data_IF_649411533534
#
_entry.id   IF_649411533534
#
_cell.length_a   1.000
_cell.length_b   1.000
_cell.length_c   1.000
_cell.angle_alpha   90.00
_cell.angle_beta   90.00
_cell.angle_gamma   90.00
#
_symmetry.space_group_name_H-M   'P 1'
#
loop_
_entity.id
_entity.type
_entity.pdbx_description
1 polymer ?
#
# COMPACT_ATOMS: atom_id res chain seq x y z
N UNK A 1 -24.11 -4.92 -5.45
CA UNK A 1 -23.32 -5.15 -6.07
C UNK A 1 -23.14 -6.60 -5.77
N UNK A 2 -23.14 -7.66 -7.18
CA UNK A 2 -23.14 -8.89 -6.64
C UNK A 2 -22.07 -9.16 -5.95
N UNK A 3 -22.09 -10.17 -4.59
CA UNK A 3 -20.79 -10.71 -4.04
C UNK A 3 -19.89 -11.62 -5.31
N UNK A 4 -18.72 -11.03 -5.27
CA UNK A 4 -17.76 -11.98 -6.38
C UNK A 4 -17.95 -13.65 -5.69
N UNK A 5 -17.85 -14.43 -6.70
CA UNK A 5 -18.27 -16.06 -6.10
C UNK A 5 -16.81 -16.37 -5.75
N UNK A 6 -16.62 -16.48 -4.44
CA UNK A 6 -15.73 -17.26 -3.54
C UNK A 6 -15.38 -18.56 -4.27
N UNK A 7 -14.17 -19.16 -4.69
CA UNK A 7 -14.01 -20.18 -4.74
C UNK A 7 -14.29 -21.31 -3.96
N UNK A 8 -14.40 -22.16 -4.29
CA UNK A 8 -14.55 -23.53 -3.25
C UNK A 8 -13.62 -24.64 -4.12
N UNK A 9 -12.52 -25.01 -3.15
CA UNK A 9 -11.69 -26.06 -3.93
C UNK A 9 -12.42 -27.79 -4.08
N UNK A 10 -14.05 -27.86 -3.98
CA UNK A 10 -14.12 -29.53 -3.56
C UNK A 10 -14.58 -29.52 -5.17
N UNK A 11 -14.84 -28.66 -6.05
CA UNK A 11 -15.16 -29.15 -7.51
C UNK A 11 -14.69 -28.58 -8.60
N UNK A 12 -13.06 -29.31 -8.38
CA UNK A 12 -11.82 -28.74 -9.27
C UNK A 12 -11.76 -29.57 -10.45
N UNK A 13 -13.13 -30.63 -10.81
CA UNK A 13 -13.68 -31.15 -12.40
C UNK A 13 -14.30 -30.00 -13.41
N UNK A 14 -15.27 -29.08 -12.39
CA UNK A 14 -16.07 -28.04 -13.51
C UNK A 14 -15.81 -26.54 -13.02
N UNK A 15 -14.15 -26.50 -13.21
CA UNK A 15 -13.76 -24.90 -12.98
C UNK A 15 -13.62 -24.64 -14.34
N UNK A 16 -14.47 -23.35 -14.57
CA UNK A 16 -14.23 -22.91 -15.90
C UNK A 16 -13.01 -22.46 -15.72
N UNK A 17 -11.90 -22.41 -16.68
CA UNK A 17 -11.09 -22.02 -17.19
C UNK A 17 -11.23 -21.65 -18.81
N UNK A 18 -10.69 -19.65 -18.67
CA UNK A 18 -10.96 -19.18 -19.97
C UNK A 18 -9.32 -19.12 -20.64
N UNK A 19 -9.09 -18.89 -22.36
CA UNK A 19 -8.18 -18.61 -22.46
C UNK A 19 -7.52 -17.34 -21.93
N UNK A 20 -6.34 -17.80 -22.11
CA UNK A 20 -5.49 -16.79 -21.53
C UNK A 20 -4.89 -15.44 -22.52
N UNK A 21 -5.55 -14.25 -22.18
CA UNK A 21 -5.95 -12.84 -23.06
C UNK A 21 -3.86 -12.42 -23.38
N UNK A 22 -3.29 -12.79 -23.92
CA UNK A 22 -2.17 -12.59 -24.28
C UNK A 22 -1.73 -12.23 -25.67
N UNK A 23 -0.71 -11.20 -26.01
CA UNK A 23 -0.70 -10.84 -27.57
C UNK A 23 1.11 -10.90 -27.10
N UNK A 24 2.15 -11.52 -28.09
CA UNK A 24 3.00 -11.54 -28.12
C UNK A 24 3.69 -10.13 -28.57
N UNK A 25 4.53 -9.58 -28.08
CA UNK A 25 5.54 -8.23 -28.35
C UNK A 25 6.68 -8.37 -29.18
N UNK A 26 6.91 -7.60 -30.27
CA UNK A 26 8.57 -7.51 -30.62
C UNK A 26 9.48 -7.32 -29.11
N UNK A 27 10.45 -8.00 -29.61
CA UNK A 27 11.68 -7.73 -28.46
C UNK A 27 11.74 -6.05 -27.95
N UNK A 28 12.22 -5.44 -29.33
CA UNK A 28 12.51 -3.70 -29.28
C UNK A 28 11.17 -3.27 -28.39
N UNK A 29 9.97 -3.40 -28.54
CA UNK A 29 8.62 -2.94 -27.43
C UNK A 29 8.76 -3.45 -26.13
N UNK A 30 9.56 -4.77 -26.01
CA UNK A 30 9.39 -4.87 -24.80
C UNK A 30 10.04 -4.20 -23.90
N UNK A 31 11.51 -3.79 -24.40
CA UNK A 31 12.76 -3.51 -23.90
C UNK A 31 12.60 -1.90 -24.20
N UNK A 32 12.16 -1.22 -24.79
CA UNK A 32 11.30 0.43 -24.66
C UNK A 32 10.26 0.65 -23.98
N UNK A 33 9.51 -0.21 -23.45
CA UNK A 33 8.44 -0.47 -22.15
C UNK A 33 9.26 -0.70 -20.90
N UNK A 34 9.91 -1.92 -21.06
CA UNK A 34 10.79 -1.97 -20.06
C UNK A 34 12.09 -1.07 -19.38
N UNK A 35 12.30 0.35 -19.94
CA UNK A 35 13.62 0.90 -19.92
C UNK A 35 11.93 1.91 -19.82
N UNK A 36 11.14 2.53 -20.55
CA UNK A 36 9.86 3.86 -19.71
C UNK A 36 9.47 3.20 -18.27
N UNK A 37 8.96 2.46 -18.04
CA UNK A 37 8.28 1.69 -16.68
C UNK A 37 9.74 2.04 -15.54
N UNK A 38 10.83 1.78 -15.85
CA UNK A 38 11.83 1.82 -15.14
C UNK A 38 12.05 3.55 -14.63
N UNK A 39 12.32 3.99 -15.63
CA UNK A 39 12.33 5.99 -15.63
C UNK A 39 11.70 6.28 -14.60
N UNK A 40 9.88 5.97 -15.19
CA UNK A 40 9.08 6.47 -14.48
C UNK A 40 9.00 5.98 -13.04
N UNK A 41 9.19 4.61 -12.74
CA UNK A 41 9.36 4.71 -11.15
C UNK A 41 10.67 4.68 -10.21
N UNK A 42 11.65 5.21 -11.22
CA UNK A 42 12.99 5.96 -10.29
C UNK A 42 12.81 6.85 -10.07
N UNK A 43 11.81 7.45 -9.96
CA UNK A 43 11.65 9.14 -9.96
C UNK A 43 10.37 8.94 -8.49
N UNK A 44 9.44 7.97 -7.83
CA UNK A 44 8.89 7.95 -7.16
C UNK A 44 9.96 8.51 -5.78
N UNK A 45 9.11 8.77 -5.07
CA UNK A 45 9.58 9.31 -3.72
C UNK A 45 8.66 8.95 -2.78
N UNK A 46 9.09 8.53 -1.43
CA UNK A 46 8.11 9.28 -0.14
C UNK A 46 8.24 10.52 0.34
N UNK A 47 6.73 11.22 0.19
CA UNK A 47 6.71 12.51 0.36
C UNK A 47 6.04 13.02 1.49
N UNK A 48 6.02 13.98 1.95
CA UNK A 48 5.50 14.17 3.53
C UNK A 48 4.91 15.65 3.85
N UNK A 49 4.84 16.09 2.15
CA UNK A 49 4.72 17.39 2.20
C UNK A 49 4.06 17.64 0.95
N UNK A 50 2.19 17.49 1.74
CA UNK A 50 1.51 17.83 0.62
C UNK A 50 0.76 18.87 0.46
N UNK A 51 0.35 18.86 -0.78
CA UNK A 51 -0.78 20.14 -0.90
C UNK A 51 -2.38 20.25 -0.43
N UNK A 52 -2.94 20.67 -0.41
CA UNK A 52 -4.56 20.87 0.19
C UNK A 52 -5.51 20.97 -1.22
N UNK A 53 -4.35 21.15 -2.09
CA UNK A 53 -5.25 20.81 -3.53
C UNK A 53 -6.19 19.27 -3.65
N UNK A 54 -7.74 19.99 -3.55
CA UNK A 54 -8.42 18.51 -3.52
C UNK A 54 -8.21 17.42 -4.62
N UNK A 55 -8.00 15.97 -4.65
CA UNK A 55 -8.13 15.12 -5.34
C UNK A 55 -9.89 13.97 -6.18
N UNK A 56 -9.90 14.13 -7.20
CA UNK A 56 -10.87 13.36 -7.75
C UNK A 56 -11.34 12.24 -7.21
N UNK A 57 -12.36 11.74 -6.68
CA UNK A 57 -12.36 10.25 -6.06
C UNK A 57 -11.93 9.26 -6.83
N UNK A 58 -12.48 9.50 -8.22
CA UNK A 58 -12.41 8.41 -8.89
C UNK A 58 -10.85 7.84 -9.40
N UNK A 59 -9.99 8.86 -9.25
CA UNK A 59 -8.35 8.75 -9.13
C UNK A 59 -8.12 7.62 -8.08
N UNK A 60 -8.58 7.66 -6.87
CA UNK A 60 -8.61 7.18 -5.38
C UNK A 60 -9.28 5.53 -5.65
N UNK A 61 -10.42 5.59 -6.55
CA UNK A 61 -11.31 4.44 -6.73
C UNK A 61 -10.39 3.60 -7.58
N UNK A 62 -10.02 4.42 -8.76
CA UNK A 62 -8.76 3.67 -9.88
C UNK A 62 -7.41 3.18 -9.30
N UNK A 63 -7.02 3.91 -8.44
CA UNK A 63 -6.13 3.32 -7.34
C UNK A 63 -6.09 2.03 -6.69
N UNK A 64 -7.03 2.10 -5.70
CA UNK A 64 -7.72 0.99 -4.79
C UNK A 64 -7.61 -0.48 -5.75
N UNK A 65 -8.40 -0.35 -7.21
CA UNK A 65 -8.81 -1.55 -7.89
C UNK A 65 -7.32 -1.88 -8.72
N UNK A 66 -6.35 -0.64 -9.17
CA UNK A 66 -5.17 -1.64 -9.64
C UNK A 66 -4.42 -1.83 -8.33
N UNK A 67 -4.52 -1.53 -7.25
CA UNK A 67 -3.86 -2.38 -5.70
C UNK A 67 -4.50 -3.55 -5.58
N UNK A 68 -6.08 -3.93 -5.64
CA UNK A 68 -6.54 -5.10 -6.03
C UNK A 68 -6.49 -5.85 -7.10
N UNK A 69 -6.21 -5.76 -7.81
CA UNK A 69 -5.79 -7.19 -8.99
C UNK A 69 -4.65 -7.61 -8.31
N UNK A 70 -3.64 -7.02 -7.68
CA UNK A 70 -2.52 -7.61 -7.10
C UNK A 70 -2.45 -9.74 -6.76
N UNK A 71 -1.92 -10.42 -7.36
CA UNK A 71 -1.66 -11.73 -6.77
C UNK A 71 -1.70 -12.29 -5.42
N UNK A 72 -2.28 -13.06 -5.03
CA UNK A 72 -2.95 -13.26 -3.44
C UNK A 72 -3.09 -15.06 -3.28
N UNK A 73 -2.79 -14.87 -2.62
CA UNK A 73 -2.94 -16.47 -1.87
C UNK A 73 -4.61 -17.20 -2.22
N UNK A 74 -5.08 -18.12 -2.94
CA UNK A 74 -5.85 -18.87 -3.30
C UNK A 74 -7.12 -17.88 -3.40
N UNK A 75 -6.52 -16.72 -4.06
CA UNK A 75 -7.59 -15.73 -4.86
C UNK A 75 -7.97 -15.13 -3.32
N UNK A 76 -8.17 -14.78 -2.34
CA UNK A 76 -9.10 -14.79 -1.32
C UNK A 76 -8.84 -13.17 -1.15
N UNK A 77 -8.20 -12.87 -1.86
CA UNK A 77 -8.16 -10.73 -1.82
C UNK A 77 -8.16 -10.65 -0.32
N UNK A 78 -7.46 -10.55 0.86
CA UNK A 78 -7.53 -10.25 2.25
C UNK A 78 -7.51 -9.28 2.53
N UNK A 79 -8.05 -8.39 1.84
CA UNK A 79 -7.62 -6.82 1.92
C UNK A 79 -9.02 -5.66 2.00
N UNK A 80 -9.02 -4.82 3.06
CA UNK A 80 -10.07 -4.16 3.03
C UNK A 80 -9.27 -2.78 2.66
N UNK A 81 -9.78 -2.11 1.96
CA UNK A 81 -9.28 -0.56 1.60
C UNK A 81 -10.23 0.72 2.08
N UNK A 82 -9.57 1.39 3.18
CA UNK A 82 -10.78 2.09 3.65
C UNK A 82 -10.01 4.06 3.29
N UNK A 83 -10.23 4.27 2.88
CA UNK A 83 -10.44 5.85 2.10
C UNK A 83 -11.06 7.12 2.50
N UNK A 84 -10.65 7.59 3.41
CA UNK A 84 -10.93 9.10 4.02
C UNK A 84 -10.21 10.35 3.54
N UNK A 85 -11.58 11.19 3.58
CA UNK A 85 -11.51 12.72 2.95
C UNK A 85 -12.50 13.23 3.95
N UNK A 86 -12.85 13.28 5.15
CA UNK A 86 -13.23 13.59 6.48
C UNK A 86 -12.55 14.12 7.05
N UNK A 87 -12.51 15.74 7.15
CA UNK A 87 -11.39 16.42 8.12
C UNK A 87 -11.58 16.64 9.51
N UNK A 88 -12.61 15.85 9.96
CA UNK A 88 -12.73 15.48 11.53
C UNK A 88 -11.91 14.15 11.71
N UNK A 89 -12.02 13.48 11.00
CA UNK A 89 -11.41 11.83 11.08
C UNK A 89 -10.14 11.38 10.88
N UNK A 90 -9.44 12.79 9.87
CA UNK A 90 -8.10 12.71 9.53
C UNK A 90 -7.26 13.75 10.67
N UNK A 91 -8.14 14.40 11.43
CA UNK A 91 -7.74 14.82 12.85
C UNK A 91 -7.74 13.93 13.70
N UNK A 92 -8.65 13.50 14.04
CA UNK A 92 -8.86 12.22 14.99
C UNK A 92 -7.64 11.21 14.64
N UNK A 93 -7.42 10.79 13.40
CA UNK A 93 -5.86 9.95 13.20
C UNK A 93 -5.10 10.85 13.20
N UNK A 94 -4.48 11.50 12.40
CA UNK A 94 -3.65 12.06 13.24
C UNK A 94 -3.15 12.78 14.72
N UNK A 95 -4.05 12.56 15.74
CA UNK A 95 -3.84 12.70 16.81
C UNK A 95 -3.65 11.75 18.00
N UNK A 96 -4.31 10.15 17.35
CA UNK A 96 -4.03 8.82 17.85
C UNK A 96 -2.68 8.80 17.66
N UNK A 97 -2.52 8.83 15.55
CA UNK A 97 -1.13 8.16 15.07
C UNK A 97 0.24 9.16 16.50
N UNK A 98 0.06 10.30 16.75
CA UNK A 98 0.64 11.17 16.91
C UNK A 98 1.34 11.10 18.51
N UNK A 99 0.15 10.75 19.21
CA UNK A 99 0.46 10.01 20.23
C UNK A 99 0.71 9.03 20.50
N UNK A 100 0.96 7.58 19.64
CA UNK A 100 1.44 6.45 19.53
C UNK A 100 3.17 6.61 19.07
N UNK A 101 3.00 8.23 17.93
CA UNK A 101 4.38 8.07 17.98
C UNK A 101 5.25 8.71 18.87
N UNK A 102 5.05 10.21 20.24
CA UNK A 102 4.83 10.42 21.14
C UNK A 102 5.65 9.32 22.03
N UNK A 103 5.00 8.21 22.51
CA UNK A 103 5.38 7.04 22.96
C UNK A 103 6.38 6.22 22.51
N UNK A 104 6.10 6.03 20.93
CA UNK A 104 7.70 5.21 20.69
C UNK A 104 8.85 6.27 20.16
N UNK A 105 8.89 7.70 20.29
CA UNK A 105 10.34 8.18 20.08
C UNK A 105 10.46 8.17 21.80
N UNK A 106 9.66 8.34 22.37
CA UNK A 106 10.51 8.54 23.92
C UNK A 106 10.78 7.68 25.03
N UNK A 107 9.79 6.35 24.49
CA UNK A 107 10.32 5.34 25.38
C UNK A 107 10.59 4.09 24.52
N UNK A 108 10.08 3.79 23.51
CA UNK A 108 10.05 2.54 22.88
C UNK A 108 11.26 2.30 21.91
N UNK A 109 11.67 3.46 21.57
CA UNK A 109 12.46 3.47 20.49
C UNK A 109 13.79 2.83 20.67
N UNK A 110 14.68 1.57 20.34
CA UNK A 110 16.06 1.24 20.24
C UNK A 110 16.70 2.85 19.61
N UNK A 111 18.46 2.92 19.96
CA UNK A 111 18.81 3.37 19.70
C UNK A 111 19.59 3.30 18.01
N UNK A 112 19.75 2.04 17.96
CA UNK A 112 19.85 2.02 16.40
C UNK A 112 19.08 2.08 15.83
N UNK A 113 17.61 1.78 16.03
CA UNK A 113 16.49 2.92 14.99
C UNK A 113 16.68 3.76 14.79
N UNK A 114 16.45 4.68 16.43
CA UNK A 114 16.97 6.16 16.29
C UNK A 114 17.75 6.92 15.12
N UNK A 115 18.97 6.32 15.01
CA UNK A 115 20.34 6.83 13.76
C UNK A 115 19.82 6.72 12.52
N UNK A 116 18.60 5.02 12.37
CA UNK A 116 18.63 4.99 11.03
C UNK A 116 17.34 6.03 10.40
N UNK A 117 16.45 6.69 11.21
CA UNK A 117 15.52 7.79 11.41
C UNK A 117 15.97 9.26 11.08
N UNK A 118 17.17 9.34 11.32
CA UNK A 118 17.68 10.84 11.52
C UNK A 118 17.83 11.41 10.10
N UNK A 119 18.54 10.20 9.12
CA UNK A 119 18.43 11.35 7.87
C UNK A 119 17.31 11.49 7.14
N UNK A 120 16.40 10.59 7.39
CA UNK A 120 14.56 10.93 7.01
C UNK A 120 14.12 12.31 7.43
N UNK A 121 14.52 12.77 8.53
CA UNK A 121 13.87 13.89 9.29
C UNK A 121 12.60 13.73 9.96
N UNK A 122 12.18 12.67 9.93
CA UNK A 122 11.01 12.22 10.56
C UNK A 122 10.61 12.64 12.48
N UNK A 123 9.77 12.91 12.86
CA UNK A 123 9.45 13.01 14.09
C UNK A 123 7.97 12.56 14.80
N UNK A 124 7.71 13.19 15.67
CA UNK A 124 6.49 12.46 16.35
C UNK A 124 4.94 13.43 15.70
N UNK A 125 5.16 14.32 15.37
CA UNK A 125 3.96 15.64 14.54
C UNK A 125 4.00 14.84 12.87
N UNK A 126 2.40 14.84 12.27
CA UNK A 126 2.49 14.00 11.15
C UNK A 126 1.60 15.01 10.49
N UNK A 127 1.74 16.06 9.86
CA UNK A 127 0.99 16.81 8.99
C UNK A 127 0.37 16.50 7.72
N UNK A 128 1.26 15.46 7.07
CA UNK A 128 0.54 14.76 5.86
C UNK A 128 -0.79 14.05 6.63
N UNK A 129 -0.91 13.96 7.59
CA UNK A 129 -2.10 13.30 8.01
C UNK A 129 -3.66 13.74 8.07
N UNK A 130 -3.46 15.46 7.72
CA UNK A 130 -4.34 16.38 7.43
C UNK A 130 -3.95 17.10 6.11
N UNK A 131 -2.73 17.46 6.26
CA UNK A 131 -2.50 18.51 4.64
C UNK A 131 -2.64 17.33 3.51
N UNK A 132 -2.52 15.94 3.15
CA UNK A 132 -3.22 15.40 2.16
C UNK A 132 -4.59 15.11 2.24
N UNK A 133 -5.38 15.30 1.07
CA UNK A 133 -6.55 15.34 0.67
C UNK A 133 -7.53 14.14 0.92
N UNK A 134 -6.83 13.17 1.04
CA UNK A 134 -7.18 11.83 0.99
C UNK A 134 -6.34 10.81 2.01
N UNK A 135 -6.59 9.81 2.94
CA UNK A 135 -5.95 8.64 3.54
C UNK A 135 -6.47 7.81 3.31
N UNK A 136 -5.34 7.17 2.88
CA UNK A 136 -5.98 5.67 2.30
C UNK A 136 -5.42 4.65 3.52
N UNK A 137 -6.08 3.69 4.44
CA UNK A 137 -5.68 2.61 5.12
C UNK A 137 -5.93 1.00 4.28
N UNK A 138 -5.16 0.48 4.41
CA UNK A 138 -5.04 -0.90 4.01
C UNK A 138 -5.41 -1.70 5.06
N UNK A 139 -6.02 -2.42 5.37
CA UNK A 139 -6.60 -3.52 6.16
C UNK A 139 -6.34 -4.79 6.03
N UNK A 140 -5.62 -5.76 6.36
CA UNK A 140 -5.07 -7.07 6.63
C UNK A 140 -6.37 -8.22 6.73
N UNK A 141 -7.01 -8.85 6.22
CA UNK A 141 -8.08 -9.96 6.85
C UNK A 141 -7.24 -11.38 7.31
N UNK A 142 -7.09 -11.09 8.87
CA UNK A 142 -6.20 -12.38 9.30
C UNK A 142 -7.42 -14.03 9.20
N UNK A 143 -8.87 -13.74 9.32
CA UNK A 143 -9.88 -14.64 8.29
C UNK A 143 -11.13 -14.42 8.03
N UNK A 144 -11.41 -14.75 6.65
CA UNK A 144 -12.42 -14.61 6.34
C UNK A 144 -13.98 -15.59 6.56
N UNK A 145 -14.79 -15.61 6.33
CA UNK A 145 -16.06 -16.23 6.22
C UNK A 145 -16.44 -16.99 5.27
N UNK A 146 -16.32 -18.56 4.92
CA UNK A 146 -16.48 -19.27 4.46
C UNK A 146 -18.10 -19.62 3.63
N UNK A 147 -18.57 -19.66 2.45
CA UNK A 147 -19.91 -20.38 2.16
C UNK A 147 -20.71 -20.52 3.35
N UNK A 148 -20.21 -21.55 3.70
CA UNK A 148 -20.88 -22.46 4.77
C UNK A 148 -21.30 -21.47 6.30
N UNK A 149 -20.79 -19.76 6.56
CA UNK A 149 -20.84 -19.12 7.26
C UNK A 149 -19.93 -19.60 7.99
N UNK A 150 -19.09 -20.53 8.43
CA UNK A 150 -17.85 -20.81 9.23
C UNK A 150 -17.05 -19.70 8.98
N UNK A 151 -15.95 -19.04 10.29
CA UNK A 151 -14.99 -18.70 9.55
C UNK A 151 -13.45 -19.63 9.96
N UNK A 152 -12.87 -19.06 8.68
CA UNK A 152 -11.66 -19.93 8.02
C UNK A 152 -10.24 -19.09 8.00
N UNK A 153 -9.21 -19.49 8.10
CA UNK A 153 -7.79 -18.43 8.02
C UNK A 153 -7.99 -18.00 6.55
N UNK A 154 -7.44 -16.57 6.14
CA UNK A 154 -6.67 -16.36 5.08
C UNK A 154 -4.97 -17.09 4.99
N UNK A 155 -4.74 -17.31 3.54
CA UNK A 155 -3.15 -17.28 3.70
C UNK A 155 -2.54 -16.17 3.09
N UNK A 156 -0.90 -16.08 3.14
CA UNK A 156 -0.34 -15.32 2.68
C UNK A 156 -1.19 -13.72 3.22
N UNK A 157 -1.66 -13.60 3.88
CA UNK A 157 -2.21 -11.94 3.57
C UNK A 157 -1.40 -10.75 3.64
N UNK A 158 -0.33 -11.11 4.87
CA UNK A 158 0.87 -9.78 4.75
C UNK A 158 1.29 -9.69 3.60
N UNK A 159 1.73 -10.96 2.82
CA UNK A 159 2.77 -10.70 1.48
C UNK A 159 1.58 -10.01 0.32
N UNK A 160 0.06 -10.92 0.44
CA UNK A 160 -0.95 -10.63 -0.32
C UNK A 160 -1.02 -8.88 -0.37
N UNK A 161 -0.97 -8.04 0.91
CA UNK A 161 -1.63 -6.87 1.27
C UNK A 161 0.01 -6.30 0.59
N UNK A 162 1.22 -6.47 0.51
CA UNK A 162 2.31 -6.01 0.45
C UNK A 162 2.35 -6.14 -1.25
N UNK A 163 2.10 -6.44 -1.84
CA UNK A 163 1.86 -6.66 -3.14
C UNK A 163 1.04 -6.21 -3.80
N UNK A 164 -0.40 -5.90 -3.12
CA UNK A 164 -1.62 -4.63 -3.20
C UNK A 164 -1.10 -3.45 -3.01
N UNK A 165 -0.36 -2.92 -2.22
CA UNK A 165 -0.24 -1.83 -1.55
C UNK A 165 1.12 -1.52 -2.57
N UNK A 166 1.99 -2.26 -3.04
CA UNK A 166 3.32 -1.43 -3.90
C UNK A 166 2.43 -1.28 -5.23
N UNK A 167 1.46 -2.01 -5.65
CA UNK A 167 0.75 -2.04 -6.99
C UNK A 167 -0.19 -0.74 -7.15
N UNK A 168 -0.84 -0.39 -5.80
CA UNK A 168 -1.65 1.01 -5.47
C UNK A 168 -0.70 1.92 -5.31
N UNK A 169 0.73 2.17 -4.74
CA UNK A 169 1.84 3.08 -4.85
C UNK A 169 2.58 3.44 -6.00
N UNK A 170 2.36 2.09 -6.75
CA UNK A 170 2.87 2.47 -7.86
C UNK A 170 1.84 3.54 -9.27
N UNK A 171 0.48 2.95 -8.98
CA UNK A 171 -0.83 3.68 -9.70
C UNK A 171 -0.86 5.06 -9.27
N UNK A 172 -0.71 5.38 -8.32
CA UNK A 172 -0.67 6.84 -7.31
C UNK A 172 0.49 7.60 -8.13
N UNK A 173 1.63 7.33 -8.31
CA UNK A 173 2.80 7.72 -8.94
C UNK A 173 2.43 8.02 -10.36
N UNK A 174 2.01 7.08 -11.09
CA UNK A 174 1.80 6.78 -12.70
C UNK A 174 0.93 8.02 -12.77
N UNK A 175 -0.34 8.36 -12.07
CA UNK A 175 -1.16 9.19 -11.98
C UNK A 175 -0.80 10.77 -11.51
N UNK A 176 0.57 10.89 -11.46
CA UNK A 176 1.14 12.24 -11.28
C UNK A 176 0.44 12.50 -9.70
N UNK A 177 0.11 11.71 -8.53
CA UNK A 177 0.28 12.25 -7.51
C UNK A 177 1.40 11.70 -6.39
N UNK A 178 1.19 11.81 -5.25
CA UNK A 178 2.11 11.63 -3.98
C UNK A 178 1.90 10.50 -3.02
N UNK A 179 2.56 9.53 -2.48
CA UNK A 179 1.74 8.90 -1.07
C UNK A 179 3.68 8.83 -0.42
N UNK A 180 3.06 8.50 0.66
CA UNK A 180 4.11 7.37 1.76
C UNK A 180 3.45 6.53 2.10
N UNK A 181 4.39 5.42 2.91
CA UNK A 181 3.59 4.19 4.08
C UNK A 181 4.18 4.86 5.42
N UNK A 182 2.99 4.93 6.07
CA UNK A 182 3.26 5.40 7.40
C UNK A 182 2.60 4.45 8.32
N UNK A 183 3.23 3.75 9.02
CA UNK A 183 2.80 2.81 10.27
C UNK A 183 3.45 3.24 11.48
N UNK A 184 2.24 4.05 12.31
CA UNK A 184 1.75 4.51 13.91
C UNK A 184 1.82 3.44 14.69
N UNK A 185 3.07 2.54 15.15
CA UNK A 185 3.39 1.53 15.90
C UNK A 185 2.94 1.32 17.44
N UNK A 186 1.53 0.96 18.09
CA UNK A 186 0.60 0.02 17.75
C UNK A 186 -0.56 0.29 16.90
N UNK A 187 -1.14 -0.04 15.95
CA UNK A 187 -1.99 0.49 14.96
C UNK A 187 -3.41 -0.03 15.20
N UNK A 188 -3.06 -0.34 16.42
CA UNK A 188 -4.68 -1.00 17.29
C UNK A 188 -5.89 -0.25 17.18
N UNK A 189 -5.37 1.16 16.90
CA UNK A 189 -6.42 2.47 17.15
C UNK A 189 -7.10 2.29 15.92
N UNK A 190 -6.83 2.46 14.92
CA UNK A 190 -7.08 2.47 13.69
C UNK A 190 -8.37 1.71 12.90
N UNK A 191 -8.23 0.34 14.07
CA UNK A 191 -9.68 -0.66 13.97
C UNK A 191 -10.77 0.14 14.48
N UNK A 192 -10.23 0.50 15.63
CA UNK A 192 -11.45 1.02 16.64
C UNK A 192 -12.21 2.39 16.04
N UNK A 193 -11.44 3.34 15.66
CA UNK A 193 -11.35 4.69 15.17
C UNK A 193 -12.37 4.64 13.62
N UNK A 194 -12.04 3.22 12.91
CA UNK A 194 -12.93 3.23 11.36
C UNK A 194 -13.77 1.90 11.85
N UNK A 195 -13.93 1.86 12.90
CA UNK A 195 -15.12 0.89 12.58
C UNK A 195 -14.82 -0.70 12.07
N UNK A 196 -13.72 -1.17 12.16
CA UNK A 196 -13.48 -2.01 11.67
C UNK A 196 -13.66 -3.25 12.44
N UNK A 197 -13.80 -4.64 11.43
CA UNK A 197 -13.85 -5.65 12.53
C UNK A 197 -12.79 -6.51 13.27
N UNK A 198 -12.94 -7.38 14.12
CA UNK A 198 -11.66 -8.07 15.09
C UNK A 198 -10.89 -8.71 14.10
N UNK A 199 -11.78 -9.11 13.19
CA UNK A 199 -10.35 -9.85 11.96
C UNK A 199 -9.84 -9.15 11.01
N UNK A 200 -10.13 -8.27 10.84
CA UNK A 200 -9.43 -6.83 10.25
C UNK A 200 -8.03 -6.41 11.27
N UNK A 201 -6.80 -6.08 10.36
CA UNK A 201 -5.84 -5.44 11.11
C UNK A 201 -5.12 -4.42 10.06
N UNK A 202 -5.10 -2.90 10.76
CA UNK A 202 -4.28 -2.16 10.26
C UNK A 202 -2.56 -2.63 9.49
N UNK A 203 -2.80 -2.58 8.50
CA UNK A 203 -0.72 -2.77 7.50
C UNK A 203 -0.32 -1.57 7.18
N UNK A 204 -1.23 -0.25 6.58
CA UNK A 204 -0.32 1.15 6.41
C UNK A 204 -1.31 2.08 6.02
N UNK A 205 -0.98 3.45 6.46
CA UNK A 205 -1.77 4.55 6.75
C UNK A 205 -0.75 4.98 5.25
N UNK A 206 -1.69 5.18 3.98
CA UNK A 206 -1.32 5.79 2.43
C UNK A 206 -2.07 7.53 2.47
N UNK A 207 -1.34 8.34 2.92
CA UNK A 207 -1.64 9.74 2.82
C UNK A 207 -1.56 9.84 0.93
N UNK A 208 -2.88 10.33 0.12
CA UNK A 208 -2.43 10.51 -0.90
C UNK A 208 -3.07 12.28 -1.75
N UNK A 209 -1.82 13.02 -2.47
CA UNK A 209 -2.43 14.01 -2.57
C UNK A 209 -1.50 14.39 -3.79
N UNK A 210 -1.41 15.65 -4.10
CA UNK A 210 -0.12 16.67 -5.08
C UNK A 210 0.89 16.97 -3.94
N UNK A 211 2.24 16.98 -4.44
CA UNK A 211 2.83 17.35 -3.57
C UNK A 211 2.78 19.10 -3.37
N UNK A 212 3.25 19.37 -2.33
CA UNK A 212 3.38 20.65 -1.74
C UNK A 212 4.16 21.15 -2.93
N UNK A 213 4.41 22.70 -3.21
CA UNK A 213 5.33 23.44 -4.02
C UNK A 213 6.45 23.55 -3.03
N UNK A 214 7.59 23.18 -3.51
CA UNK A 214 8.86 23.14 -2.86
C UNK A 214 9.01 21.98 -2.37
N UNK A 215 7.90 21.30 -2.72
CA UNK A 215 8.61 19.79 -0.96
C UNK A 215 9.60 19.22 -1.47
N UNK A 216 10.57 19.04 -0.02
CA UNK A 216 11.96 18.36 -0.37
C UNK A 216 11.49 16.98 -0.03
N UNK A 217 12.74 15.62 -0.18
CA UNK A 217 12.48 14.80 0.08
C UNK A 217 14.23 14.39 0.61
N UNK A 218 14.32 13.62 1.26
CA UNK A 218 16.01 13.05 1.69
C UNK A 218 16.38 12.71 0.29
N UNK A 219 17.79 13.02 0.72
CA UNK A 219 18.57 12.89 -0.79
C UNK A 219 19.14 11.75 0.00
N UNK A 220 18.50 10.28 -0.52
CA UNK A 220 19.02 9.16 -0.46
C UNK A 220 18.71 8.24 -1.63
N UNK A 221 19.96 7.11 -1.80
CA UNK A 221 20.47 6.46 -2.73
C UNK A 221 19.72 4.85 -2.69
N UNK A 222 19.52 4.21 -4.16
CA UNK A 222 18.81 3.27 -3.71
C UNK A 222 20.38 2.18 -4.70
N UNK A 223 20.01 1.06 -3.91
CA UNK A 223 20.90 -0.10 -4.45
C UNK A 223 21.05 0.12 -5.72
N UNK A 224 22.07 -0.77 -6.39
CA UNK A 224 22.65 -0.99 -7.92
C UNK A 224 21.99 -2.61 -7.87
N UNK A 225 22.03 -2.78 -9.06
CA UNK A 225 21.17 -3.78 -9.54
C UNK A 225 22.44 -5.42 -8.80
N UNK A 226 23.43 -5.15 -9.32
CA UNK A 226 24.32 -5.97 -8.18
C UNK A 226 24.83 -6.16 -7.10
N UNK A 227 23.97 -5.20 -6.64
CA UNK A 227 23.51 -5.44 -4.86
C UNK A 227 22.22 -6.33 -4.46
N UNK A 228 21.21 -5.98 -5.76
CA UNK A 228 20.08 -6.16 -5.20
C UNK A 228 19.78 -7.57 -6.33
N UNK A 229 20.46 -8.43 -7.08
CA UNK A 229 19.99 -9.41 -8.24
C UNK A 229 21.41 -10.43 -8.33
N UNK A 230 21.23 -11.28 -8.13
CA UNK A 230 22.30 -12.64 -8.47
C UNK A 230 21.92 -12.73 -10.11
N UNK A 231 22.20 -13.13 -11.11
CA UNK A 231 21.61 -13.63 -12.37
C UNK A 231 22.57 -14.96 -12.58
N UNK A 232 22.12 -16.29 -12.71
CA UNK A 232 22.40 -18.02 -12.89
C UNK A 232 22.26 -18.05 -14.53
N UNK A 233 23.04 -17.33 -15.04
CA UNK A 233 22.74 -17.31 -16.93
C UNK A 233 23.54 -17.84 -17.80
N UNK A 234 24.69 -18.23 -17.08
CA UNK A 234 25.76 -19.29 -17.65
C UNK A 234 25.99 -20.13 -17.24
N UNK A 235 26.23 -21.25 -18.44
CA UNK A 235 26.68 -23.12 -18.00
C UNK A 235 27.66 -22.36 -17.28
N UNK A 236 27.82 -23.34 -15.97
CA UNK A 236 28.77 -23.41 -15.71
C UNK A 236 30.13 -24.95 -15.69
#
# INVERSE_FOLDING_TARGET
>A
MNPVPVFEPSHMDEQPFIELHWAERPNADMLERAQANYEELRLRRTTRHFSTQDVDRRLIESAILSGSTAPNGAHLQPWTWVAIRNEDLQLKLREAAEEEERKTYSERMPEAWSEVLEPLGTDAVKPHLTDAPWIVVLFKQKKRQRPNGKWGPTYYATESCGIAAGMFIQAVHHMGLVTLTHTPSPMGFLRELLGRPTHEEAMLVMPVGYPKEGALVPDIHRKTLDEVAVFFDQAS
#
